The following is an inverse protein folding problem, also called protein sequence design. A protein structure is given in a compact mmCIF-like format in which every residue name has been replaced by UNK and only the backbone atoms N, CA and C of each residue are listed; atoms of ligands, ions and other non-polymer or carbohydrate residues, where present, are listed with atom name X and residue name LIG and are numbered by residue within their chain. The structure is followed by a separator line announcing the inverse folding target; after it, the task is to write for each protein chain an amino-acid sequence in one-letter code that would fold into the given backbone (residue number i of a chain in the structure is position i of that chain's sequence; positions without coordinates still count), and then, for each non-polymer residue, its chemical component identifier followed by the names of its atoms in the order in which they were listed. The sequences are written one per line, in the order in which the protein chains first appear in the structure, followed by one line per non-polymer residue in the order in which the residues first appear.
data_IF_595993030684
#
_entry.id   IF_595993030684
#
_cell.length_a   1.000
_cell.length_b   1.000
_cell.length_c   1.000
_cell.angle_alpha   90.00
_cell.angle_beta   90.00
_cell.angle_gamma   90.00
#
_symmetry.space_group_name_H-M   'P 1'
#
loop_
_entity.id
_entity.type
_entity.pdbx_description
1 polymer ?
#
# COMPACT_ATOMS: atom_id res chain seq x y z
N UNK A 1 -9.42 44.00 6.78
CA UNK A 1 -8.37 42.78 6.46
C UNK A 1 -8.55 41.59 7.64
N UNK A 2 -9.53 41.96 8.65
CA UNK A 2 -9.23 40.64 9.81
C UNK A 2 -10.37 39.58 9.38
N UNK A 3 -11.55 39.88 8.29
CA UNK A 3 -12.39 38.92 7.77
C UNK A 3 -11.93 37.66 7.21
N UNK A 4 -10.56 38.02 6.29
CA UNK A 4 -9.80 37.01 5.52
C UNK A 4 -9.17 36.48 6.60
N UNK A 5 -8.61 36.45 7.47
CA UNK A 5 -7.63 35.83 8.73
C UNK A 5 -8.45 34.41 9.59
N UNK A 6 -9.65 35.38 9.28
CA UNK A 6 -10.95 34.29 10.40
C UNK A 6 -11.42 33.21 9.52
N UNK A 7 -11.38 33.95 8.12
CA UNK A 7 -11.93 32.86 6.81
C UNK A 7 -10.79 31.56 7.08
N UNK A 8 -9.61 32.03 7.33
CA UNK A 8 -8.42 31.33 7.20
C UNK A 8 -8.34 30.41 8.16
N UNK A 9 -8.33 30.67 9.40
CA UNK A 9 -8.58 29.79 10.65
C UNK A 9 -9.40 28.64 10.51
N UNK A 10 -10.90 29.33 9.93
CA UNK A 10 -11.70 28.03 9.87
C UNK A 10 -11.79 27.35 8.97
N UNK A 11 -11.26 27.57 8.05
CA UNK A 11 -10.90 26.51 6.56
C UNK A 11 -9.83 25.01 7.56
N UNK A 12 -9.00 25.92 7.97
CA UNK A 12 -8.18 24.88 8.38
C UNK A 12 -8.28 24.36 9.70
N UNK A 13 -9.24 24.80 10.67
CA UNK A 13 -9.84 24.03 11.51
C UNK A 13 -10.45 23.09 11.33
N UNK A 14 -11.60 23.31 10.00
CA UNK A 14 -12.66 22.26 9.79
C UNK A 14 -11.87 20.69 8.92
N UNK A 15 -10.57 21.40 8.47
CA UNK A 15 -9.21 20.28 7.97
C UNK A 15 -9.22 19.20 8.75
N UNK A 16 -9.07 19.59 10.37
CA UNK A 16 -8.72 18.83 11.25
C UNK A 16 -9.07 18.23 12.03
N UNK A 17 -10.53 18.47 11.83
CA UNK A 17 -12.01 17.70 12.72
C UNK A 17 -12.20 16.20 11.88
N UNK A 18 -10.88 15.40 12.13
CA UNK A 18 -10.80 13.96 12.20
C UNK A 18 -11.63 13.39 13.63
N UNK A 19 -12.54 13.73 14.06
CA UNK A 19 -13.07 13.38 15.36
C UNK A 19 -14.04 12.16 15.59
N UNK A 20 -14.18 11.43 14.11
CA UNK A 20 -15.00 10.35 14.58
C UNK A 20 -14.23 9.17 12.89
N UNK A 21 -13.21 9.05 13.31
CA UNK A 21 -12.42 8.12 12.37
C UNK A 21 -13.77 6.55 13.63
N UNK A 22 -14.25 6.62 12.25
CA UNK A 22 -14.99 4.93 12.34
C UNK A 22 -14.08 3.96 12.81
N UNK A 23 -14.88 3.28 14.02
CA UNK A 23 -14.55 2.28 14.30
C UNK A 23 -13.76 1.18 13.15
N UNK A 24 -14.71 0.97 12.39
CA UNK A 24 -14.34 0.51 10.93
C UNK A 24 -13.42 0.73 10.37
N UNK A 25 -13.30 2.00 9.92
CA UNK A 25 -11.52 2.80 9.32
C UNK A 25 -10.37 2.22 9.65
N UNK A 26 -10.79 2.16 11.09
CA UNK A 26 -9.62 1.80 11.73
C UNK A 26 -9.13 0.11 11.33
N UNK A 27 -10.28 -1.10 11.35
CA UNK A 27 -10.02 -2.63 10.60
C UNK A 27 -9.86 -2.26 9.66
N UNK A 28 -10.18 -1.56 9.00
CA UNK A 28 -9.58 -1.39 7.10
C UNK A 28 -8.02 -1.00 7.12
N UNK A 29 -8.06 -0.33 7.73
CA UNK A 29 -6.28 0.40 7.97
C UNK A 29 -5.35 -0.89 8.24
N UNK A 30 -5.80 -1.18 9.66
CA UNK A 30 -4.84 -2.22 9.76
C UNK A 30 -4.87 -3.46 8.85
N UNK A 31 -5.95 -4.19 8.66
CA UNK A 31 -5.83 -5.29 7.57
C UNK A 31 -5.23 -5.18 6.20
N UNK A 32 -5.31 -3.38 5.64
CA UNK A 32 -4.45 -2.89 4.51
C UNK A 32 -2.87 -2.65 4.91
N UNK A 33 -2.02 -2.56 6.17
CA UNK A 33 -1.63 -2.58 6.85
C UNK A 33 -0.53 -4.06 6.93
N UNK A 34 -1.62 -5.01 7.45
CA UNK A 34 -1.30 -6.38 7.28
C UNK A 34 -0.80 -7.08 5.98
N UNK A 35 -1.93 -6.64 4.67
CA UNK A 35 -1.80 -7.04 3.61
C UNK A 35 -0.32 -6.17 2.79
N UNK A 36 -0.31 -5.25 2.86
CA UNK A 36 1.12 -4.70 2.59
C UNK A 36 2.50 -5.34 3.38
N UNK A 37 2.31 -5.57 4.56
CA UNK A 37 3.75 -6.92 5.08
C UNK A 37 3.57 -7.76 4.74
N UNK A 38 2.52 -8.24 4.34
CA UNK A 38 2.41 -9.76 3.89
C UNK A 38 3.10 -9.60 2.16
N UNK A 39 2.75 -8.69 1.42
CA UNK A 39 3.31 -8.32 0.50
C UNK A 39 4.88 -8.07 0.22
N UNK A 40 5.58 -7.52 1.41
CA UNK A 40 6.86 -7.18 1.02
C UNK A 40 8.01 -8.17 1.73
N UNK A 41 6.86 -9.47 2.74
CA UNK A 41 7.26 -10.65 3.32
C UNK A 41 7.33 -11.68 2.24
N UNK A 42 6.33 -11.82 0.98
CA UNK A 42 6.19 -12.31 -0.20
C UNK A 42 7.52 -12.32 -1.26
N UNK A 43 8.39 -11.10 -1.12
CA UNK A 43 9.21 -11.42 -1.72
C UNK A 43 10.47 -12.09 -1.53
N UNK A 44 10.83 -12.27 0.07
CA UNK A 44 12.03 -12.65 0.83
C UNK A 44 11.69 -14.47 -0.04
N UNK A 45 10.70 -15.20 -0.28
CA UNK A 45 10.98 -16.48 -0.74
C UNK A 45 11.38 -16.51 -2.18
N UNK A 46 10.79 -15.26 -2.91
CA UNK A 46 11.01 -15.04 -4.31
C UNK A 46 12.46 -14.93 -4.61
N UNK A 47 13.16 -14.17 -3.98
CA UNK A 47 14.30 -13.09 -3.82
C UNK A 47 15.52 -14.40 -3.36
N UNK A 48 15.28 -14.92 -2.31
CA UNK A 48 15.87 -15.95 -1.81
C UNK A 48 15.61 -17.36 -1.90
N UNK A 49 14.60 -17.38 -2.50
CA UNK A 49 14.48 -19.20 -2.75
C UNK A 49 14.11 -19.41 -4.40
N UNK A 50 14.33 -20.16 -5.25
CA UNK A 50 14.10 -20.39 -6.14
C UNK A 50 12.62 -20.79 -6.71
N UNK A 51 11.67 -20.33 -5.54
CA UNK A 51 10.57 -20.83 -5.43
C UNK A 51 9.70 -19.39 -5.89
N UNK A 52 9.62 -19.11 -7.31
CA UNK A 52 9.71 -17.73 -7.66
C UNK A 52 8.07 -17.46 -8.18
N UNK A 53 7.63 -18.51 -8.81
CA UNK A 53 6.23 -18.16 -9.41
C UNK A 53 4.92 -17.61 -8.58
N UNK A 54 4.76 -18.45 -7.11
CA UNK A 54 3.58 -18.54 -6.66
C UNK A 54 3.80 -17.44 -5.69
N UNK A 55 4.87 -17.02 -5.42
CA UNK A 55 5.18 -15.74 -4.12
C UNK A 55 4.84 -14.97 -4.83
N UNK A 56 5.29 -14.47 -6.37
CA UNK A 56 5.26 -12.89 -7.17
C UNK A 56 3.69 -13.00 -7.57
N UNK A 57 2.98 -14.11 -7.59
CA UNK A 57 1.66 -13.98 -8.13
C UNK A 57 0.73 -13.70 -6.68
N UNK A 58 1.14 -14.32 -5.39
CA UNK A 58 0.83 -13.63 -4.36
C UNK A 58 0.34 -12.26 -3.95
N UNK A 59 1.78 -11.61 -4.53
CA UNK A 59 1.86 -10.14 -4.12
C UNK A 59 0.49 -9.29 -5.12
N UNK A 60 0.31 -10.01 -6.47
CA UNK A 60 -0.12 -9.47 -7.27
C UNK A 60 -2.18 -9.79 -7.12
N UNK A 61 -1.99 -10.44 -5.98
CA UNK A 61 -3.60 -10.99 -5.64
C UNK A 61 -3.81 -10.10 -4.26
N UNK A 62 -2.94 -10.48 -3.46
CA UNK A 62 -2.86 -9.37 -1.34
C UNK A 62 -3.57 -7.91 -2.24
N UNK A 63 -1.77 -7.60 -2.85
CA UNK A 63 -1.83 -5.99 -2.52
C UNK A 63 -3.13 -5.19 -3.18
N UNK A 64 -3.54 -5.39 -4.64
CA UNK A 64 -4.88 -4.99 -4.98
C UNK A 64 -6.08 -4.90 -3.62
N UNK A 65 -6.08 -6.43 -3.32
CA UNK A 65 -7.08 -5.99 -2.07
C UNK A 65 -7.22 -4.93 -1.04
N UNK A 66 -5.50 -5.00 -1.06
CA UNK A 66 -5.23 -3.72 0.05
C UNK A 66 -5.20 -2.72 -0.32
N UNK A 67 -5.18 -2.04 -1.81
CA UNK A 67 -5.21 -0.56 -2.20
C UNK A 67 -6.95 -0.28 -2.24
N UNK A 68 -7.88 -1.60 -2.29
CA UNK A 68 -9.26 -1.30 -2.25
C UNK A 68 -9.53 -1.12 -0.54
N UNK A 69 -9.25 -1.61 -0.01
CA UNK A 69 -8.99 -1.57 2.13
C UNK A 69 -8.44 -0.34 2.26
N UNK A 70 -7.42 0.01 1.60
CA UNK A 70 -6.30 1.36 2.24
C UNK A 70 -7.31 2.86 1.72
N UNK A 71 -8.55 2.11 0.72
CA UNK A 71 -9.23 3.85 -0.26
C UNK A 71 -10.31 3.70 1.04
N UNK A 72 -10.58 2.41 1.51
CA UNK A 72 -12.10 2.56 2.64
C UNK A 72 -11.83 2.69 3.57
N UNK A 73 -10.37 2.58 4.66
CA UNK A 73 -9.76 3.35 5.29
C UNK A 73 -9.56 5.06 5.59
N UNK A 74 -9.99 5.46 4.06
CA UNK A 74 -9.93 7.22 3.92
C UNK A 74 -8.10 7.26 4.19
N UNK A 75 -7.22 6.37 3.70
CA UNK A 75 -5.59 6.72 4.01
C UNK A 75 -5.16 6.72 2.62
N UNK A 76 -5.42 7.17 2.01
CA UNK A 76 -4.64 7.46 0.65
C UNK A 76 -3.11 7.04 0.51
N UNK A 77 -2.47 7.30 1.49
CA UNK A 77 -1.00 7.16 1.45
C UNK A 77 -0.92 5.21 1.82
N UNK A 78 -1.76 4.72 1.90
CA UNK A 78 -1.75 3.40 2.37
C UNK A 78 -2.21 2.45 0.99
N UNK A 79 -3.31 3.12 0.86
CA UNK A 79 -3.58 2.94 -0.80
C UNK A 79 -2.37 2.94 -1.94
N UNK A 80 -2.06 3.98 -1.67
CA UNK A 80 -0.99 4.06 -2.72
C UNK A 80 0.47 3.32 -1.92
N UNK A 81 0.24 2.90 -1.23
CA UNK A 81 1.88 1.95 -0.64
C UNK A 81 1.71 0.71 -1.05
N UNK A 82 0.44 -0.31 -1.15
CA UNK A 82 -0.25 -1.30 -1.57
C UNK A 82 -0.35 -0.97 -3.40
N UNK A 83 -0.39 -0.40 -3.74
CA UNK A 83 -0.22 -0.24 -5.28
C UNK A 83 0.71 0.10 -5.42
N UNK A 84 2.20 0.94 -5.15
CA UNK A 84 3.48 0.73 -5.60
C UNK A 84 4.15 -0.87 -5.24
N UNK A 85 3.43 -0.99 -3.99
CA UNK A 85 3.70 -2.57 -3.98
C UNK A 85 3.32 -3.86 -4.92
N UNK A 86 1.90 -3.56 -5.97
CA UNK A 86 1.69 -4.30 -6.90
C UNK A 86 3.10 -3.84 -8.47
N UNK A 87 3.45 -2.65 -8.18
CA UNK A 87 4.16 -2.53 -9.21
C UNK A 87 5.53 -2.95 -9.07
N UNK A 88 6.08 -3.10 -7.56
CA UNK A 88 7.48 -3.12 -7.42
C UNK A 88 7.81 -4.72 -8.28
N UNK A 89 7.47 -5.99 -8.74
CA UNK A 89 7.01 -6.78 -9.48
C UNK A 89 7.98 -6.14 -10.95
N UNK A 90 8.27 -4.94 -11.45
CA UNK A 90 8.82 -4.79 -12.36
C UNK A 90 10.50 -4.23 -11.83
N UNK A 91 11.02 -3.94 -10.75
CA UNK A 91 12.19 -3.92 -10.56
C UNK A 91 12.86 -5.11 -9.72
N UNK A 92 11.93 -5.63 -9.48
CA UNK A 92 12.43 -7.59 -8.85
C UNK A 92 12.85 -8.45 -9.84
N UNK A 93 11.80 -8.37 -11.17
CA UNK A 93 12.28 -9.34 -12.16
C UNK A 93 13.63 -8.49 -13.24
N UNK A 94 13.71 -7.60 -12.92
CA UNK A 94 15.04 -6.92 -13.79
C UNK A 94 16.12 -7.19 -12.73
N UNK A 95 15.75 -7.18 -11.32
CA UNK A 95 16.72 -7.79 -10.02
C UNK A 95 17.47 -9.15 -10.30
N UNK A 96 16.17 -10.03 -10.47
CA UNK A 96 16.00 -11.61 -10.65
C UNK A 96 16.81 -12.00 -12.15
N UNK A 97 16.80 -11.19 -13.36
CA UNK A 97 16.60 -11.67 -14.54
C UNK A 97 18.55 -10.94 -14.28
N UNK A 98 19.08 -10.03 -13.78
CA UNK A 98 20.25 -9.76 -13.81
C UNK A 98 21.34 -10.47 -12.58
N UNK A 99 20.81 -10.96 -12.25
CA UNK A 99 21.77 -12.26 -10.85
C UNK A 99 21.46 -13.57 -11.04
N UNK A 100 20.28 -14.05 -11.58
CA UNK A 100 19.96 -15.55 -11.18
C UNK A 100 19.96 -15.52 -13.36
N UNK A 101 20.16 -15.07 -14.13
CA UNK A 101 19.92 -15.18 -15.58
C UNK A 101 18.95 -16.06 -16.20
N UNK A 102 17.96 -16.27 -15.47
CA UNK A 102 16.98 -17.52 -15.58
C UNK A 102 15.32 -15.94 -15.57
N UNK A 103 14.56 -16.49 -16.34
CA UNK A 103 13.05 -16.54 -16.50
C UNK A 103 12.25 -17.65 -16.95
N UNK A 104 11.95 -18.39 -15.77
CA UNK A 104 10.70 -19.10 -15.40
C UNK A 104 9.64 -17.98 -15.88
N UNK A 105 8.80 -18.07 -16.83
CA UNK A 105 7.41 -17.79 -16.93
C UNK A 105 6.69 -18.85 -16.96
#
# INVERSE_FOLDING_TARGET
MEIVLRLGHYCIERRWNMSQVNPKTKIYFWLSVTLLICGIVSWIPYLVFKIEESYGMLTFVINPIGVVLGSFSNNRLIAFSNLFMVFSFIPVMIFVYLTKGYIPM
#
